data_IF_836041045567
#
_entry.id   IF_836041045567
#
_cell.length_a   1.000
_cell.length_b   1.000
_cell.length_c   1.000
_cell.angle_alpha   90.00
_cell.angle_beta   90.00
_cell.angle_gamma   90.00
#
_symmetry.space_group_name_H-M   'P 1'
#
loop_
_entity.id
_entity.type
_entity.pdbx_description
1 polymer ?
#
# COMPACT_ATOMS: atom_id res chain seq x y z
N UNK A 1 16.86 -1.66 -18.13
CA UNK A 1 15.96 -0.25 -16.78
C UNK A 1 14.87 -1.39 -16.91
N UNK A 2 14.52 -1.87 -15.96
CA UNK A 2 13.23 -2.97 -15.36
C UNK A 2 12.53 -2.22 -15.55
N UNK A 3 10.72 -2.51 -15.65
CA UNK A 3 9.67 -2.20 -16.00
C UNK A 3 9.16 -1.87 -14.85
N UNK A 4 8.34 -0.51 -14.42
CA UNK A 4 7.84 -0.52 -13.26
C UNK A 4 6.06 -0.95 -13.04
N UNK A 5 5.85 -1.98 -12.50
CA UNK A 5 4.67 -2.44 -13.05
C UNK A 5 3.58 -2.42 -11.81
N UNK A 6 2.59 -1.98 -11.36
CA UNK A 6 1.45 -2.21 -10.44
C UNK A 6 0.43 -2.44 -10.88
N UNK A 7 -0.30 -3.07 -9.70
CA UNK A 7 -1.87 -3.48 -9.67
C UNK A 7 -2.53 -3.08 -8.64
N UNK A 8 -3.69 -2.20 -8.66
CA UNK A 8 -4.23 -1.50 -7.98
C UNK A 8 -5.53 -2.37 -7.61
N UNK A 9 -5.91 -2.49 -7.18
CA UNK A 9 -7.44 -3.67 -6.26
C UNK A 9 -7.79 -2.68 -5.40
N UNK A 10 -9.00 -2.22 -5.72
CA UNK A 10 -10.38 -1.68 -5.09
C UNK A 10 -11.73 -2.23 -5.05
N UNK A 11 -12.27 -2.63 -3.76
CA UNK A 11 -13.40 -3.04 -3.28
C UNK A 11 -14.44 -2.62 -2.27
N UNK A 12 -14.95 -1.94 -3.20
CA UNK A 12 -15.96 -0.79 -2.03
C UNK A 12 -17.26 -1.56 -2.27
N UNK A 13 -17.77 -2.00 -3.24
CA UNK A 13 -19.27 -3.01 -3.45
C UNK A 13 -19.08 -4.27 -2.88
N UNK A 14 -19.96 -4.29 -1.78
CA UNK A 14 -20.28 -5.76 -1.55
C UNK A 14 -21.57 -6.52 -1.88
N UNK A 15 -21.94 -8.20 -2.41
CA UNK A 15 -22.94 -8.34 -2.35
C UNK A 15 -23.25 -8.91 -0.93
N UNK A 16 -22.44 -9.43 0.10
CA UNK A 16 -22.60 -9.83 1.36
C UNK A 16 -23.50 -8.42 2.09
N UNK A 17 -24.77 -8.63 3.03
CA UNK A 17 -25.15 -7.01 3.49
C UNK A 17 -24.57 -7.52 4.74
N UNK A 18 -23.56 -8.05 5.07
CA UNK A 18 -22.91 -8.04 6.55
C UNK A 18 -21.68 -7.36 6.45
N UNK A 19 -21.01 -7.21 4.91
CA UNK A 19 -19.91 -5.77 4.68
C UNK A 19 -20.83 -4.43 4.60
N UNK A 20 -20.28 -3.57 4.67
CA UNK A 20 -20.84 -2.31 4.61
C UNK A 20 -20.06 -1.73 2.86
N UNK A 21 -21.25 -1.00 2.36
CA UNK A 21 -20.11 -0.31 1.29
C UNK A 21 -19.09 0.40 1.47
N UNK A 22 -18.41 0.84 0.66
CA UNK A 22 -17.42 1.48 1.53
C UNK A 22 -17.71 3.13 -0.37
N UNK A 23 -16.58 3.98 0.00
CA UNK A 23 -16.49 5.26 -0.94
C UNK A 23 -15.24 5.65 -1.04
N UNK A 24 -14.33 5.56 -0.30
CA UNK A 24 -13.40 5.92 -0.09
C UNK A 24 -12.31 5.12 -1.49
N UNK A 25 -12.32 3.61 -1.54
CA UNK A 25 -11.74 3.10 -2.38
C UNK A 25 -11.48 3.17 -3.78
N UNK A 26 -12.99 3.96 -4.38
CA UNK A 26 -12.85 4.28 -5.55
C UNK A 26 -11.67 5.11 -5.70
N UNK A 27 -12.47 6.37 -5.03
CA UNK A 27 -11.28 7.89 -5.15
C UNK A 27 -9.46 7.52 -5.30
N UNK A 28 -9.49 6.92 -4.27
CA UNK A 28 -8.11 6.35 -3.73
C UNK A 28 -7.31 5.32 -4.45
N UNK A 29 -7.89 4.35 -5.23
CA UNK A 29 -7.25 4.12 -6.21
C UNK A 29 -7.18 4.56 -7.67
N UNK A 30 -7.88 5.81 -7.99
CA UNK A 30 -7.68 6.44 -9.23
C UNK A 30 -6.65 7.95 -8.76
N UNK A 31 -6.80 8.33 -7.69
CA UNK A 31 -5.72 9.02 -6.98
C UNK A 31 -4.13 8.16 -7.25
N UNK A 32 -4.15 7.24 -6.59
CA UNK A 32 -3.05 7.10 -6.48
C UNK A 32 -2.27 6.31 -7.92
N UNK A 33 -3.21 5.95 -9.01
CA UNK A 33 -2.88 5.29 -10.71
C UNK A 33 -2.82 6.80 -11.17
N UNK A 34 -2.88 7.61 -10.75
CA UNK A 34 -2.56 8.71 -11.15
C UNK A 34 -1.35 9.02 -11.68
N UNK A 35 -1.07 9.24 -9.86
CA UNK A 35 0.40 9.61 -9.38
C UNK A 35 1.54 8.43 -10.18
N UNK A 36 0.89 7.34 -9.79
CA UNK A 36 2.00 6.47 -10.34
C UNK A 36 1.93 6.03 -11.59
N UNK A 37 0.85 6.44 -12.61
CA UNK A 37 0.89 6.60 -13.88
C UNK A 37 1.95 7.37 -14.87
N UNK A 38 2.30 8.60 -14.13
CA UNK A 38 2.95 9.45 -14.12
C UNK A 38 4.24 9.45 -14.73
N UNK A 39 5.15 9.80 -15.70
CA UNK A 39 6.41 9.32 -16.17
C UNK A 39 7.61 10.24 -15.59
N UNK A 40 6.73 11.55 -15.00
CA UNK A 40 7.68 12.41 -14.32
C UNK A 40 8.26 12.03 -12.63
N UNK A 41 6.69 11.28 -11.98
CA UNK A 41 6.89 10.98 -11.13
C UNK A 41 7.29 9.77 -10.13
N UNK A 42 6.62 8.60 -10.61
CA UNK A 42 6.80 7.56 -10.76
C UNK A 42 6.82 6.28 -11.78
N UNK A 43 6.31 6.52 -12.99
CA UNK A 43 5.90 6.18 -14.43
C UNK A 43 6.00 4.51 -14.21
N UNK A 44 5.16 4.10 -13.85
CA UNK A 44 4.41 2.55 -13.63
C UNK A 44 3.54 2.63 -14.81
N UNK A 45 3.48 1.39 -15.18
CA UNK A 45 2.52 0.63 -16.10
C UNK A 45 1.39 0.00 -15.23
N UNK A 46 0.16 0.53 -14.81
CA UNK A 46 -0.88 0.41 -13.94
C UNK A 46 -1.89 -0.25 -14.63
N UNK A 47 -2.40 -1.86 -13.75
CA UNK A 47 -3.42 -2.21 -13.97
C UNK A 47 -4.75 -2.09 -12.69
N UNK A 48 -5.61 -1.04 -12.99
CA UNK A 48 -6.76 -1.51 -11.48
C UNK A 48 -7.95 -1.99 -11.91
N UNK A 49 -7.92 -3.06 -11.08
CA UNK A 49 -9.02 -4.20 -10.54
C UNK A 49 -10.28 -3.11 -10.03
N UNK A 50 -11.35 -3.10 -10.12
CA UNK A 50 -12.31 -1.99 -9.39
C UNK A 50 -13.41 -3.07 -8.94
N UNK A 51 -13.93 -3.51 -7.61
CA UNK A 51 -15.07 -4.85 -7.21
C UNK A 51 -15.02 -5.85 -8.02
N UNK A 52 -14.19 -6.02 -8.50
CA UNK A 52 -13.81 -7.82 -9.12
C UNK A 52 -14.16 -9.25 -7.91
N UNK A 53 -14.25 -9.88 -8.50
CA UNK A 53 -14.34 -10.89 -7.46
C UNK A 53 -13.41 -11.68 -7.07
N UNK A 54 -13.07 -12.60 -6.15
CA UNK A 54 -12.02 -12.98 -5.26
C UNK A 54 -11.20 -13.90 -6.85
N UNK A 55 -11.99 -14.78 -7.45
CA UNK A 55 -11.18 -15.82 -8.19
C UNK A 55 -10.06 -14.59 -9.86
N UNK A 56 -11.00 -13.42 -10.06
CA UNK A 56 -10.56 -12.56 -11.11
C UNK A 56 -9.46 -11.83 -10.43
N UNK A 57 -9.44 -11.61 -9.51
CA UNK A 57 -8.33 -10.58 -8.63
C UNK A 57 -7.29 -11.38 -8.47
N UNK A 58 -7.37 -12.86 -7.89
CA UNK A 58 -6.55 -14.07 -7.98
C UNK A 58 -5.69 -14.41 -9.04
N UNK A 59 -6.64 -14.64 -10.32
CA UNK A 59 -5.65 -14.95 -11.72
C UNK A 59 -4.95 -13.55 -11.94
N UNK A 60 -5.87 -12.43 -11.97
CA UNK A 60 -4.95 -11.50 -12.18
C UNK A 60 -3.23 -11.22 -10.98
N UNK A 61 -3.38 -11.40 -10.13
CA UNK A 61 -2.37 -11.44 -8.94
C UNK A 61 -1.10 -12.35 -9.41
N UNK A 62 -1.89 -13.76 -9.95
CA UNK A 62 -0.80 -14.68 -9.97
C UNK A 62 -0.23 -14.33 -11.14
N UNK A 63 -1.15 -13.95 -12.52
CA UNK A 63 -0.15 -13.33 -13.89
C UNK A 63 0.73 -12.14 -13.62
N UNK A 64 0.35 -11.55 -13.17
CA UNK A 64 1.27 -9.89 -12.55
C UNK A 64 2.31 -10.34 -11.61
N UNK A 65 2.62 -11.27 -10.67
CA UNK A 65 3.65 -12.12 -9.94
C UNK A 65 4.59 -12.76 -11.23
N UNK A 66 3.86 -13.66 -12.60
CA UNK A 66 4.42 -14.50 -13.32
C UNK A 66 5.01 -13.44 -14.57
N UNK A 67 4.49 -12.57 -15.00
CA UNK A 67 5.17 -12.04 -16.15
C UNK A 67 6.32 -10.70 -15.96
N UNK A 68 6.57 -10.99 -14.63
CA UNK A 68 7.57 -9.91 -14.14
C UNK A 68 9.49 -10.38 -14.53
N UNK A 69 9.69 -9.48 -14.84
CA UNK A 69 11.39 -9.87 -14.68
C UNK A 69 12.15 -9.33 -13.84
N UNK A 70 13.40 -10.25 -13.21
CA UNK A 70 14.24 -9.84 -12.17
C UNK A 70 14.28 -8.68 -11.75
N UNK A 71 14.22 -7.56 -12.64
CA UNK A 71 15.00 -6.07 -12.32
C UNK A 71 13.54 -5.44 -12.53
N UNK A 72 12.45 -5.65 -12.45
CA UNK A 72 11.46 -5.12 -12.47
C UNK A 72 11.01 -4.54 -10.80
N UNK A 73 10.46 -3.29 -10.74
CA UNK A 73 9.75 -2.95 -9.57
C UNK A 73 8.16 -3.02 -9.78
N UNK A 74 7.78 -4.01 -8.56
CA UNK A 74 6.42 -4.23 -8.79
C UNK A 74 5.53 -3.58 -7.43
N UNK A 75 4.81 -3.46 -7.72
CA UNK A 75 3.57 -2.76 -6.54
C UNK A 75 1.81 -3.25 -6.66
N UNK A 76 1.56 -3.66 -5.65
CA UNK A 76 0.44 -4.28 -5.36
C UNK A 76 -0.29 -3.33 -4.39
N UNK A 77 -1.11 -2.55 -4.57
CA UNK A 77 -1.73 -2.01 -3.96
C UNK A 77 -3.56 -2.51 -3.53
N UNK A 78 -4.06 -2.46 -2.47
CA UNK A 78 -5.12 -3.16 -2.18
C UNK A 78 -6.15 -1.57 -1.06
N UNK A 79 -6.99 -1.87 -1.48
CA UNK A 79 -8.11 -0.81 -0.39
C UNK A 79 -9.44 -1.62 -0.50
N UNK A 80 -9.91 -1.87 0.74
CA UNK A 80 -11.34 -2.38 1.09
C UNK A 80 -11.31 -2.86 2.71
N UNK A 81 -11.69 -3.58 2.78
CA UNK A 81 -12.43 -4.28 4.13
C UNK A 81 -11.17 -5.68 3.99
N UNK A 82 -10.72 -5.79 4.96
CA UNK A 82 -9.78 -6.66 5.70
C UNK A 82 -10.29 -7.83 6.94
N UNK A 83 -10.62 -8.63 6.32
CA UNK A 83 -11.35 -10.11 7.31
C UNK A 83 -10.66 -10.39 7.84
N UNK A 84 -10.58 -11.45 9.30
CA UNK A 84 -9.98 -12.47 9.90
C UNK A 84 -10.98 -13.34 10.56
N UNK A 85 -10.62 -14.56 10.13
CA UNK A 85 -11.21 -15.90 10.43
C UNK A 85 -10.96 -16.26 12.20
N UNK A 86 -11.57 -17.34 12.49
CA UNK A 86 -11.07 -17.35 13.82
C UNK A 86 -10.11 -17.67 14.19
N UNK A 87 -9.29 -18.43 13.02
CA UNK A 87 -7.97 -18.73 13.68
C UNK A 87 -6.84 -17.28 13.36
N UNK A 88 -7.69 -16.33 13.36
CA UNK A 88 -6.88 -15.13 12.55
C UNK A 88 -6.26 -15.03 11.52
N UNK A 89 -6.20 -15.54 10.43
CA UNK A 89 -5.95 -15.64 8.77
C UNK A 89 -6.53 -14.38 8.05
N UNK A 90 -5.94 -13.65 7.55
CA UNK A 90 -6.23 -12.61 7.21
C UNK A 90 -6.81 -12.87 5.64
N UNK A 91 -8.07 -12.35 5.29
CA UNK A 91 -8.11 -12.33 3.24
C UNK A 91 -8.96 -10.89 3.37
N UNK A 92 -8.47 -10.54 2.14
CA UNK A 92 -8.86 -9.60 1.82
C UNK A 92 -10.29 -9.36 0.94
N UNK A 93 -11.26 -8.74 1.57
CA UNK A 93 -13.04 -8.79 1.09
C UNK A 93 -12.81 -8.49 -0.50
N UNK A 94 -13.40 -9.29 -1.58
CA UNK A 94 -13.67 -8.99 -2.73
C UNK A 94 -15.16 -8.69 -3.04
N UNK A 95 -16.01 -8.63 -4.08
CA UNK A 95 -17.26 -8.31 -4.26
C UNK A 95 -17.97 -9.73 -3.80
N UNK A 96 -17.73 -10.38 -4.20
CA UNK A 96 -18.38 -11.76 -3.81
C UNK A 96 -18.07 -12.56 -2.54
N UNK A 97 -17.30 -11.95 -1.69
CA UNK A 97 -16.94 -12.36 -0.42
C UNK A 97 -18.05 -12.45 0.25
N UNK A 98 -18.03 -13.71 1.44
CA UNK A 98 -19.41 -14.37 2.28
C UNK A 98 -18.60 -14.36 3.63
N UNK A 99 -19.08 -13.39 4.73
CA UNK A 99 -18.53 -13.52 6.22
C UNK A 99 -18.85 -14.47 6.49
N UNK A 100 -19.68 -15.47 6.66
CA UNK A 100 -19.61 -16.63 6.49
C UNK A 100 -18.89 -18.13 5.96
N UNK A 101 -18.29 -17.71 5.22
CA UNK A 101 -17.18 -18.53 3.95
C UNK A 101 -15.88 -17.81 3.61
N UNK A 102 -15.53 -17.15 4.15
CA UNK A 102 -14.29 -16.38 3.79
C UNK A 102 -13.50 -17.44 3.60
N UNK A 103 -13.29 -18.24 3.72
CA UNK A 103 -12.16 -19.37 3.34
C UNK A 103 -12.27 -19.98 1.39
N UNK A 104 -13.40 -19.92 0.90
CA UNK A 104 -13.84 -20.25 -0.53
C UNK A 104 -14.15 -18.77 -0.86
N UNK A 105 -14.50 -17.33 -0.56
CA UNK A 105 -15.05 -16.19 -0.40
C UNK A 105 -13.92 -15.10 -1.28
N UNK A 106 -13.62 -15.20 0.29
CA UNK A 106 -12.42 -14.05 0.40
C UNK A 106 -10.79 -14.70 -0.26
N UNK A 107 -10.39 -13.48 -0.69
CA UNK A 107 -9.31 -13.61 -0.97
C UNK A 107 -7.62 -13.52 0.18
N UNK A 108 -7.29 -14.71 0.43
CA UNK A 108 -6.48 -15.51 1.62
C UNK A 108 -5.22 -14.29 1.03
N UNK A 109 -4.70 -13.85 2.56
CA UNK A 109 -3.57 -12.69 2.48
C UNK A 109 -2.08 -13.73 1.96
N UNK A 110 -2.34 -15.76 2.61
CA UNK A 110 -1.55 -16.05 2.35
C UNK A 110 -1.14 -16.37 1.06
N UNK A 111 -2.28 -16.60 -0.43
CA UNK A 111 -2.10 -16.74 -1.48
C UNK A 111 -1.39 -15.58 -2.54
N UNK A 112 -1.46 -14.44 -1.55
CA UNK A 112 -0.53 -13.07 -2.32
C UNK A 112 0.88 -13.61 -1.90
N UNK A 113 0.94 -13.75 -0.35
CA UNK A 113 2.36 -13.93 -0.25
C UNK A 113 2.79 -14.90 -0.94
N UNK A 114 2.41 -15.81 -1.14
CA UNK A 114 2.85 -17.17 -2.11
C UNK A 114 2.97 -16.66 -3.72
N UNK A 115 2.29 -15.77 -4.11
CA UNK A 115 2.48 -15.36 -5.40
C UNK A 115 3.39 -14.21 -5.12
N UNK A 116 3.68 -13.64 -4.18
CA UNK A 116 4.58 -12.54 -4.19
C UNK A 116 6.34 -13.33 -4.00
N UNK A 117 5.93 -14.93 -3.18
CA UNK A 117 7.26 -15.76 -3.36
C UNK A 117 7.90 -16.19 -4.76
N UNK A 118 6.93 -16.84 -5.67
CA UNK A 118 7.19 -17.21 -6.52
C UNK A 118 7.42 -16.39 -7.86
N UNK A 119 7.33 -14.73 -7.62
CA UNK A 119 7.63 -14.09 -8.47
C UNK A 119 9.33 -13.58 -8.55
N UNK A 120 9.43 -13.63 -10.19
CA UNK A 120 10.91 -13.10 -10.30
C UNK A 120 11.75 -11.49 -9.68
N UNK A 121 10.98 -10.89 -9.34
CA UNK A 121 11.39 -9.56 -9.03
C UNK A 121 12.31 -9.44 -7.88
N UNK A 122 12.95 -8.70 -7.80
CA UNK A 122 13.68 -8.36 -6.56
C UNK A 122 13.03 -7.33 -5.56
N UNK A 123 12.27 -6.80 -6.51
CA UNK A 123 11.68 -4.89 -5.23
C UNK A 123 10.11 -5.39 -5.80
N UNK A 124 9.63 -5.49 -5.01
CA UNK A 124 8.25 -5.98 -4.57
C UNK A 124 7.65 -5.13 -3.74
N UNK A 125 6.76 -3.99 -3.84
CA UNK A 125 6.12 -3.56 -2.82
C UNK A 125 4.54 -3.90 -2.56
N UNK A 126 4.09 -4.34 -1.12
CA UNK A 126 2.79 -4.33 -0.98
C UNK A 126 2.32 -3.55 -0.16
N UNK A 127 1.16 -2.68 -0.48
CA UNK A 127 0.48 -2.19 0.13
C UNK A 127 -0.85 -2.09 0.62
N UNK A 128 -1.19 -2.14 1.71
CA UNK A 128 -2.37 -2.38 2.80
C UNK A 128 -3.13 -0.99 2.91
N UNK A 129 -3.92 -0.85 2.57
CA UNK A 129 -5.22 0.66 2.90
C UNK A 129 -6.24 -0.16 3.09
N UNK A 130 -6.11 -1.13 4.30
CA UNK A 130 -7.52 -1.53 4.28
C UNK A 130 -7.58 -1.87 6.13
N UNK A 131 -9.04 -0.95 6.55
CA UNK A 131 -9.30 -1.37 7.77
C UNK A 131 -9.56 -3.10 8.38
N UNK A 132 -8.65 -3.46 9.51
CA UNK A 132 -9.19 -4.67 10.13
C UNK A 132 -10.00 -4.74 10.92
N UNK A 133 -11.62 -4.74 10.00
CA UNK A 133 -12.81 -4.93 10.46
C UNK A 133 -12.49 -6.37 11.16
N UNK A 134 -12.22 -6.80 12.26
CA UNK A 134 -12.64 -7.92 13.07
C UNK A 134 -13.99 -8.58 12.72
N UNK A 135 -14.64 -10.02 11.79
CA UNK A 135 -15.46 -10.63 12.18
C UNK A 135 -15.38 -11.37 13.41
N UNK A 136 -15.64 -10.59 14.81
CA UNK A 136 -15.85 -11.56 15.93
C UNK A 136 -17.45 -11.72 16.12
N UNK A 137 -18.15 -12.92 16.34
CA UNK A 137 -18.76 -13.24 16.15
C UNK A 137 -19.00 -12.46 17.92
N UNK A 138 -20.67 -12.19 17.88
CA UNK A 138 -21.50 -11.09 19.14
C UNK A 138 -20.35 -11.85 20.39
N UNK A 139 -19.77 -11.79 21.22
CA UNK A 139 -19.61 -12.34 22.25
C UNK A 139 -18.18 -12.44 22.97
N UNK A 140 -16.93 -12.09 21.93
CA UNK A 140 -15.49 -12.53 22.52
C UNK A 140 -15.15 -11.16 22.41
N UNK A 141 -14.89 -10.60 23.59
CA UNK A 141 -13.24 -9.46 23.61
C UNK A 141 -12.45 -9.92 22.81
N UNK A 142 -12.04 -8.88 22.21
CA UNK A 142 -10.82 -9.47 21.43
C UNK A 142 -9.36 -9.34 22.43
N UNK A 143 -8.51 -10.45 22.51
CA UNK A 143 -7.89 -10.82 23.31
C UNK A 143 -6.33 -9.60 22.75
N UNK A 144 -6.16 -8.84 23.43
CA UNK A 144 -4.97 -7.70 23.06
C UNK A 144 -4.06 -8.04 21.82
N UNK A 145 -3.86 -9.38 21.37
CA UNK A 145 -2.90 -9.82 20.85
C UNK A 145 -2.65 -9.89 19.18
N UNK A 146 -3.87 -10.04 18.63
CA UNK A 146 -4.28 -10.18 17.12
C UNK A 146 -3.64 -9.24 16.49
N UNK A 147 -2.91 -8.04 16.67
CA UNK A 147 -2.48 -7.25 15.65
C UNK A 147 -1.18 -7.55 15.03
N UNK A 148 -0.73 -8.80 15.12
CA UNK A 148 0.98 -8.80 15.34
C UNK A 148 1.13 -9.70 13.80
N UNK A 149 -0.20 -10.47 13.69
CA UNK A 149 0.07 -12.15 12.89
C UNK A 149 0.00 -11.18 11.35
N UNK A 150 -0.05 -10.34 10.60
CA UNK A 150 -0.74 -9.74 9.48
C UNK A 150 0.46 -9.34 8.60
N UNK A 151 1.47 -8.99 8.98
CA UNK A 151 2.67 -8.43 8.45
C UNK A 151 3.56 -9.54 8.96
N UNK A 152 3.84 -9.64 9.45
CA UNK A 152 4.84 -11.01 10.10
C UNK A 152 4.92 -12.06 9.01
N UNK A 153 3.69 -12.31 8.36
CA UNK A 153 3.36 -13.45 6.97
C UNK A 153 4.02 -13.01 5.62
N UNK A 154 4.83 -11.35 5.62
CA UNK A 154 5.38 -10.82 4.51
C UNK A 154 6.59 -11.12 4.45
N UNK A 155 7.22 -11.77 5.14
CA UNK A 155 8.65 -11.29 5.35
C UNK A 155 9.97 -11.75 4.16
N UNK A 156 9.54 -12.46 3.22
CA UNK A 156 10.02 -12.98 2.14
C UNK A 156 10.81 -11.56 1.63
N UNK A 157 11.90 -11.86 0.98
CA UNK A 157 13.18 -11.11 0.67
C UNK A 157 12.77 -10.67 -0.72
N UNK A 158 13.81 -9.20 -0.46
CA UNK A 158 13.08 -8.08 -1.94
C UNK A 158 11.50 -7.54 -1.33
N UNK A 159 11.06 -7.48 -0.38
CA UNK A 159 9.49 -7.07 -0.13
C UNK A 159 9.54 -6.02 0.80
N UNK A 160 8.87 -5.35 0.25
CA UNK A 160 8.37 -3.93 1.64
C UNK A 160 7.12 -3.66 1.67
N UNK A 161 6.07 -4.28 2.83
CA UNK A 161 4.95 -4.23 3.10
C UNK A 161 4.74 -2.81 4.01
N UNK A 162 3.56 -2.03 3.18
CA UNK A 162 3.39 -0.57 3.97
C UNK A 162 1.69 -1.11 4.16
N UNK A 163 1.28 -0.87 5.25
CA UNK A 163 -0.30 -1.18 5.76
C UNK A 163 -0.71 -0.25 6.77
N UNK A 164 -2.43 0.70 6.54
CA UNK A 164 -2.43 1.95 6.87
C UNK A 164 -2.51 1.42 8.30
N UNK A 165 -3.02 0.57 8.96
CA UNK A 165 -3.11 -0.18 10.19
C UNK A 165 -4.36 0.34 10.78
N UNK A 166 -5.17 -0.16 11.95
CA UNK A 166 -6.30 -0.18 12.59
C UNK A 166 -6.12 1.74 13.33
N UNK A 167 -6.54 2.39 12.41
CA UNK A 167 -8.24 3.18 12.67
C UNK A 167 -9.54 2.32 13.03
N UNK A 168 -9.79 2.02 13.95
CA UNK A 168 -11.52 1.66 14.08
C UNK A 168 -12.12 2.87 14.00
N UNK A 169 -11.80 3.27 13.02
CA UNK A 169 -12.58 4.12 11.49
C UNK A 169 -14.38 4.33 11.67
N UNK A 170 -14.15 2.91 11.34
CA UNK A 170 -15.51 2.11 11.40
C UNK A 170 -15.74 1.43 12.85
N UNK A 171 -16.48 2.51 13.99
CA UNK A 171 -16.56 2.47 15.11
C UNK A 171 -17.91 0.74 15.15
N UNK A 172 -17.49 -0.14 15.65
CA UNK A 172 -18.88 -0.88 15.85
C UNK A 172 -20.14 -0.26 16.74
N UNK A 173 -20.63 0.04 16.74
CA UNK A 173 -21.85 0.64 17.16
C UNK A 173 -23.46 -0.06 16.77
N UNK A 174 -23.72 -1.56 17.19
CA UNK A 174 -24.24 -2.50 16.57
C UNK A 174 -23.65 -3.04 15.02
N UNK A 175 -24.72 -4.24 15.20
CA UNK A 175 -24.75 -4.97 13.47
C UNK A 175 -24.59 -3.76 12.13
N UNK A 176 -23.95 -2.65 12.56
CA UNK A 176 -24.16 -1.26 11.24
C UNK A 176 -22.05 -0.88 11.78
N UNK A 177 -21.54 -0.97 10.87
CA UNK A 177 -20.25 0.21 10.19
C UNK A 177 -20.90 1.30 10.04
N UNK A 178 -20.57 2.22 10.77
CA UNK A 178 -20.15 3.59 10.50
C UNK A 178 -19.25 4.63 10.01
N UNK A 179 -19.43 4.39 8.67
CA UNK A 179 -17.83 5.69 8.25
C UNK A 179 -18.79 5.41 6.72
N UNK A 180 -18.57 7.21 6.11
CA UNK A 180 -18.76 7.82 5.09
C UNK A 180 -17.58 8.69 5.09
N UNK A 181 -16.51 8.01 4.80
CA UNK A 181 -14.78 9.06 4.48
C UNK A 181 -15.16 8.75 3.13
N UNK A 182 -15.26 10.19 2.46
CA UNK A 182 -14.85 10.20 1.32
C UNK A 182 -13.29 10.05 0.87
N UNK A 183 -12.53 9.56 1.56
CA UNK A 183 -11.40 9.66 0.93
C UNK A 183 -10.60 8.55 2.28
N UNK A 184 -9.37 7.66 1.96
CA UNK A 184 -8.37 7.26 2.85
C UNK A 184 -7.41 8.38 3.66
N UNK A 185 -7.53 8.39 5.04
CA UNK A 185 -6.12 9.10 5.35
C UNK A 185 -5.03 8.76 4.96
N UNK A 186 -4.65 7.62 5.34
CA UNK A 186 -3.21 6.93 4.54
C UNK A 186 -2.99 7.16 3.07
N UNK A 187 -4.21 6.87 2.43
CA UNK A 187 -3.57 6.68 1.14
C UNK A 187 -4.32 8.33 0.42
N UNK A 188 -4.77 9.02 1.12
CA UNK A 188 -4.55 10.89 1.08
C UNK A 188 -3.19 11.28 0.95
N UNK A 189 -2.34 10.95 1.96
CA UNK A 189 -1.13 11.08 2.28
C UNK A 189 -0.25 10.89 1.23
N UNK A 190 -0.64 9.81 0.89
CA UNK A 190 0.14 8.77 -0.12
C UNK A 190 0.62 9.60 -1.35
N UNK A 191 -0.67 9.61 -1.44
CA UNK A 191 -0.57 10.19 -3.46
C UNK A 191 -0.17 11.57 -2.71
N UNK A 192 -0.61 12.97 -1.75
CA UNK A 192 -0.04 13.89 -1.65
C UNK A 192 1.75 13.69 -2.08
N UNK A 193 2.10 13.20 -0.95
CA UNK A 193 3.36 12.92 -0.78
C UNK A 193 4.41 12.75 -1.76
N UNK A 194 3.69 11.99 -2.83
CA UNK A 194 4.20 11.96 -4.18
C UNK A 194 4.26 12.61 -5.39
N UNK A 195 2.97 13.10 -5.21
CA UNK A 195 2.09 14.20 -6.62
C UNK A 195 3.17 15.79 -5.83
N UNK A 196 3.49 15.88 -4.89
CA UNK A 196 3.92 17.26 -4.59
C UNK A 196 5.11 17.37 -4.58
N UNK A 197 5.79 15.70 -4.36
CA UNK A 197 7.68 15.57 -3.97
C UNK A 197 7.57 16.13 -2.47
N UNK A 198 6.83 15.94 -1.54
CA UNK A 198 6.61 16.04 -0.07
C UNK A 198 6.90 15.55 0.68
N UNK A 199 7.53 14.28 0.48
CA UNK A 199 7.95 12.82 0.97
C UNK A 199 9.31 13.12 0.18
N UNK A 200 10.31 13.33 -0.66
CA UNK A 200 11.66 13.35 -0.99
C UNK A 200 12.41 14.79 0.80
N UNK A 201 12.17 13.55 1.66
CA UNK A 201 12.69 14.35 2.92
C UNK A 201 13.80 14.91 3.01
N UNK A 202 15.35 14.21 2.55
CA UNK A 202 16.52 14.94 2.37
C UNK A 202 16.76 15.58 1.07
N UNK A 203 16.66 15.90 -0.08
CA UNK A 203 16.08 17.11 -0.53
C UNK A 203 17.11 16.49 -1.87
N UNK A 204 17.33 14.65 -2.13
CA UNK A 204 17.90 14.30 -3.21
C UNK A 204 17.19 14.37 -4.97
N UNK A 205 16.24 14.42 -4.81
CA UNK A 205 15.23 14.71 -5.62
C UNK A 205 14.69 13.03 -5.93
N UNK A 206 15.12 11.97 -5.09
CA UNK A 206 14.55 11.23 -5.11
C UNK A 206 13.43 10.91 -3.66
N UNK A 207 12.39 9.88 -4.09
CA UNK A 207 11.42 9.27 -2.92
C UNK A 207 12.10 7.90 -2.92
N UNK A 208 12.00 7.67 -2.26
CA UNK A 208 12.53 6.44 -1.60
C UNK A 208 11.18 5.80 -0.82
N UNK A 209 10.50 4.48 -0.86
CA UNK A 209 10.21 3.75 0.28
C UNK A 209 10.06 3.97 1.82
N UNK A 210 11.37 4.47 2.52
CA UNK A 210 11.72 4.61 3.57
C UNK A 210 10.90 6.02 4.11
N UNK A 211 11.54 7.20 2.56
CA UNK A 211 11.15 8.71 3.66
C UNK A 211 9.37 8.44 2.91
N UNK A 212 8.85 7.82 1.78
CA UNK A 212 7.54 7.87 1.71
C UNK A 212 6.86 7.44 2.92
N UNK A 213 7.43 6.07 3.62
CA UNK A 213 6.92 5.56 5.22
C UNK A 213 6.64 6.83 5.84
N UNK A 214 8.22 7.50 6.06
CA UNK A 214 8.29 8.63 7.39
C UNK A 214 7.38 9.79 7.31
N UNK A 215 7.07 9.96 5.81
CA UNK A 215 6.19 11.36 5.69
C UNK A 215 4.89 10.45 5.48
N UNK A 216 3.91 9.85 5.26
CA UNK A 216 3.21 9.26 5.30
C UNK A 216 2.17 9.01 7.07
N UNK A 217 3.70 8.21 7.69
CA UNK A 217 3.25 7.95 9.31
C UNK A 217 3.31 9.09 9.52
N UNK A 218 3.94 10.13 9.93
CA UNK A 218 4.04 11.27 10.26
C UNK A 218 2.69 12.38 9.94
N UNK A 219 2.62 12.35 8.79
CA UNK A 219 1.21 12.78 8.33
C UNK A 219 -0.53 12.34 8.84
N UNK A 220 -0.35 11.09 8.57
CA UNK A 220 -1.01 10.55 9.39
C UNK A 220 -1.54 10.15 10.99
N UNK A 221 -0.39 10.31 11.57
CA UNK A 221 -0.52 10.25 13.16
C UNK A 221 -0.61 11.56 13.85
N UNK A 222 -0.52 13.08 12.94
CA UNK A 222 -0.99 14.43 12.92
C UNK A 222 -2.32 14.56 12.93
N UNK A 223 -2.90 13.70 12.10
CA UNK A 223 -4.12 13.91 11.24
C UNK A 223 -5.18 13.30 12.08
N UNK A 224 -4.72 11.90 12.38
CA UNK A 224 -5.76 10.53 12.93
C UNK A 224 -4.98 9.87 14.13
N UNK A 225 -4.21 10.26 15.44
CA UNK A 225 -3.49 9.88 15.85
C UNK A 225 -3.83 8.20 16.35
N UNK A 226 -4.96 7.69 15.84
CA UNK A 226 -5.68 6.27 16.30
C UNK A 226 -5.13 5.48 15.37
N UNK A 227 -5.34 5.84 13.82
CA UNK A 227 -4.44 5.71 12.95
C UNK A 227 -2.93 5.53 12.88
N UNK A 228 -1.94 4.32 12.99
CA UNK A 228 -0.62 3.83 13.04
C UNK A 228 -0.04 3.29 11.85
N UNK A 229 0.28 3.36 10.96
CA UNK A 229 0.64 3.10 10.02
C UNK A 229 2.10 2.64 9.94
N UNK A 230 2.20 1.48 9.29
CA UNK A 230 3.23 -0.08 9.69
C UNK A 230 4.05 -0.01 8.27
N UNK A 231 5.33 -0.36 8.53
CA UNK A 231 6.42 -0.80 7.66
C UNK A 231 6.78 -2.13 8.03
N UNK A 232 6.82 -3.11 6.73
CA UNK A 232 7.95 -3.92 7.24
C UNK A 232 8.55 -4.54 5.89
N UNK A 233 10.27 -3.86 5.95
CA UNK A 233 11.05 -4.18 4.93
C UNK A 233 11.90 -5.49 5.14
N UNK A 234 12.38 -6.26 3.73
CA UNK A 234 13.62 -7.39 3.69
C UNK A 234 13.90 -6.95 2.34
N UNK A 235 14.95 -5.61 2.30
CA UNK A 235 14.98 -5.38 1.03
C UNK A 235 16.56 -5.19 0.92
N UNK A 236 17.78 -5.11 0.58
CA UNK A 236 19.22 -4.63 0.40
C UNK A 236 19.34 -3.65 -0.72
N UNK A 237 19.46 -2.09 0.37
CA UNK A 237 19.79 -1.06 -0.42
C UNK A 237 17.94 -0.23 0.21
N UNK A 238 18.20 0.98 -0.68
CA UNK A 238 16.93 1.57 -0.99
C UNK A 238 15.80 1.19 -2.11
N UNK A 239 14.71 1.48 -2.04
CA UNK A 239 13.73 1.47 -3.11
C UNK A 239 13.06 2.66 -3.69
N UNK A 240 13.59 3.13 -4.36
CA UNK A 240 13.46 4.63 -4.87
C UNK A 240 12.28 3.99 -5.87
N UNK A 241 10.63 4.40 -5.29
CA UNK A 241 9.27 4.57 -5.79
C UNK A 241 8.79 6.32 -6.82
N UNK A 242 9.39 7.09 -6.42
CA UNK A 242 9.52 7.90 -7.47
C UNK A 242 10.13 9.36 -7.46
N UNK A 243 10.23 9.95 -8.13
CA UNK A 243 10.89 11.01 -8.27
C UNK A 243 10.46 12.75 -7.71
N UNK A 244 10.65 13.30 -7.53
CA UNK A 244 10.64 14.76 -6.66
C UNK A 244 10.27 15.87 -7.91
N UNK A 245 8.84 16.00 -8.50
CA UNK A 245 9.06 17.02 -9.74
C UNK A 245 9.50 18.53 -9.49
N UNK A 246 9.54 18.94 -8.40
CA UNK A 246 10.01 20.64 -7.91
C UNK A 246 11.34 20.10 -7.50
N UNK A 247 12.02 19.18 -7.52
CA UNK A 247 13.65 19.55 -7.18
C UNK A 247 14.45 19.53 -8.60
N UNK A 248 15.29 20.65 -8.15
CA UNK A 248 16.02 21.28 -8.81
C UNK A 248 17.52 21.00 -8.57
N UNK A 249 18.19 20.76 -9.52
CA UNK A 249 20.03 20.99 -9.11
C UNK A 249 20.37 22.45 -8.40
N UNK A 250 20.20 22.25 -7.19
CA UNK A 250 20.72 23.68 -6.29
C UNK A 250 22.31 23.78 -6.78
N UNK A 251 22.50 24.71 -7.44
CA UNK A 251 23.48 25.29 -7.68
C UNK A 251 24.83 25.15 -6.57
N UNK A 252 25.52 24.17 -7.25
CA UNK A 252 27.03 23.62 -6.41
C UNK A 252 27.94 25.07 -6.69
N UNK A 253 27.99 25.96 -5.42
CA UNK A 253 29.18 27.30 -5.43
C UNK A 253 30.20 26.54 -5.82
N UNK A 254 30.52 26.95 -6.98
CA UNK A 254 32.09 26.52 -7.92
C UNK A 254 32.59 26.53 -6.99
N UNK A 255 33.18 25.38 -6.83
CA UNK A 255 34.98 24.90 -6.28
C UNK A 255 35.79 26.30 -6.99
N UNK A 256 36.23 27.34 -6.25
CA UNK A 256 36.68 28.31 -6.53
C UNK A 256 37.90 27.55 -7.05
N UNK A 257 38.52 27.41 -8.29
CA UNK A 257 39.79 27.50 -8.48
C UNK A 257 41.13 27.85 -7.94
N UNK A 258 41.80 27.44 -7.51
CA UNK A 258 42.87 28.20 -6.06
C UNK A 258 43.59 28.89 -7.42
N UNK A 259 43.66 29.96 -7.25
CA UNK A 259 44.90 30.94 -8.05
C UNK A 259 45.78 31.23 -8.11
N UNK A 260 46.05 30.67 -8.83
CA UNK A 260 48.42 29.86 -8.66
C UNK A 260 48.70 31.56 -8.37
N UNK A 261 49.54 31.49 -7.75
CA UNK A 261 50.30 32.74 -7.35
C UNK A 261 51.36 32.89 -8.70
N UNK A 262 51.57 33.80 -9.35
CA UNK A 262 52.38 34.32 -9.93
C UNK A 262 53.60 34.71 -8.96
N UNK A 263 54.55 34.42 -8.87
CA UNK A 263 55.87 34.60 -8.63
C UNK A 263 56.54 35.68 -9.34
N UNK A 264 56.70 37.26 -9.05
CA UNK A 264 58.03 38.06 -9.52
C UNK A 264 59.14 37.91 -8.96
#
# INVERSE_FOLDING_TARGET
MGRRLALLIATYEYHDPGLQQLTAPAHDAEALATVLQDPRIAGFEVTTLINEPHYRVGEAIGDFYRDQLRDDLTLLYFTGHGLKDDDGRLYLAMTNTHRDSLLFTGLAAEQIDQAMETGNSRQKVLILDCCYSGAFPTGRTAKADTTVHSLERFQGRGRTVLTASDATQYSFEGNQIHGQATRSVFTHHLVEGLRDGSADLDGDGNITLDELYDYVHGRVVNEMPQQRPKKQANVEGQTIIAQNINWTLAHRPGRACPSVPHRQ
#
